data_IF_106305372909
#
_entry.id   IF_106305372909
#
_cell.length_a   1.000
_cell.length_b   1.000
_cell.length_c   1.000
_cell.angle_alpha   90.00
_cell.angle_beta   90.00
_cell.angle_gamma   90.00
#
_symmetry.space_group_name_H-M   'P 1'
#
loop_
_entity.id
_entity.type
_entity.pdbx_description
1 polymer ?
#
# COMPACT_ATOMS: atom_id res chain seq x y z
N UNK A 1 3.04 12.27 5.02
CA UNK A 1 3.54 10.90 6.10
C UNK A 1 3.15 11.67 7.71
N UNK A 2 2.75 10.47 8.05
CA UNK A 2 2.30 10.25 9.43
C UNK A 2 3.38 9.41 9.79
N UNK A 3 3.76 10.42 11.65
CA UNK A 3 4.19 9.30 12.42
C UNK A 3 4.03 7.85 13.03
N UNK A 4 4.00 6.66 12.87
CA UNK A 4 3.92 5.40 13.15
C UNK A 4 4.35 5.50 14.80
N UNK A 5 3.73 4.92 15.31
CA UNK A 5 5.01 4.92 17.03
C UNK A 5 5.27 3.59 17.08
N UNK A 6 6.27 3.37 17.59
CA UNK A 6 7.06 1.97 17.37
C UNK A 6 6.53 0.99 18.84
N UNK A 7 6.52 -0.29 18.16
CA UNK A 7 5.97 -1.47 18.80
C UNK A 7 6.31 -2.84 19.01
N UNK A 8 5.90 -3.44 20.31
CA UNK A 8 6.26 -4.86 19.51
C UNK A 8 4.39 -5.48 19.67
N UNK A 9 4.52 -6.22 18.53
CA UNK A 9 2.95 -6.58 18.33
C UNK A 9 3.14 -7.88 17.40
N UNK A 10 2.09 -8.68 17.65
CA UNK A 10 1.98 -9.67 17.20
C UNK A 10 1.84 -9.96 15.67
N UNK A 11 2.38 -10.26 14.93
CA UNK A 11 2.48 -10.06 13.64
C UNK A 11 2.12 -11.51 12.77
N UNK A 12 1.48 -11.45 11.44
CA UNK A 12 1.03 -12.69 11.61
C UNK A 12 -0.28 -13.72 12.26
N UNK A 13 -0.82 -14.50 11.32
CA UNK A 13 -1.99 -15.22 11.71
C UNK A 13 -2.04 -16.29 12.59
N UNK A 14 -2.48 -16.43 13.66
CA UNK A 14 -2.72 -17.28 14.80
C UNK A 14 -3.41 -18.68 14.34
N UNK A 15 -3.42 -19.90 14.77
CA UNK A 15 -4.30 -21.28 14.12
C UNK A 15 -5.51 -20.93 14.84
N UNK A 16 -6.39 -20.02 15.91
CA UNK A 16 -7.69 -19.98 16.13
C UNK A 16 -8.38 -19.13 15.16
N UNK A 17 -7.45 -17.63 14.84
CA UNK A 17 -7.98 -17.27 13.72
C UNK A 17 -7.50 -17.71 12.34
N UNK A 18 -6.82 -18.66 11.86
CA UNK A 18 -6.91 -19.60 10.86
C UNK A 18 -8.32 -20.18 10.72
N UNK A 19 -8.72 -20.84 11.67
CA UNK A 19 -9.86 -21.84 12.05
C UNK A 19 -11.00 -20.38 11.36
N UNK A 20 -10.95 -19.65 11.72
CA UNK A 20 -12.16 -18.90 11.72
C UNK A 20 -11.76 -18.46 10.09
N UNK A 21 -10.96 -18.29 9.93
CA UNK A 21 -11.16 -17.93 7.83
C UNK A 21 -11.34 -19.10 7.11
N UNK A 22 -10.80 -20.19 7.84
CA UNK A 22 -11.09 -21.63 6.90
C UNK A 22 -12.60 -21.75 7.03
N UNK A 23 -13.29 -21.54 8.31
CA UNK A 23 -14.82 -21.91 7.95
C UNK A 23 -15.64 -20.95 7.26
N UNK A 24 -15.32 -19.64 7.07
CA UNK A 24 -15.47 -18.53 6.18
C UNK A 24 -15.37 -18.66 5.28
N UNK A 25 -14.25 -18.41 4.42
CA UNK A 25 -13.86 -18.77 3.27
C UNK A 25 -14.25 -19.93 2.24
N UNK A 26 -14.21 -21.20 2.78
CA UNK A 26 -14.21 -22.53 2.50
C UNK A 26 -12.85 -22.75 2.09
N UNK A 27 -12.00 -22.09 2.54
CA UNK A 27 -10.19 -22.92 2.00
C UNK A 27 -9.87 -23.92 2.72
N UNK A 28 -9.39 -24.81 1.67
CA UNK A 28 -9.18 -26.22 2.44
C UNK A 28 -8.18 -26.82 2.99
N UNK A 29 -6.82 -25.77 2.96
CA UNK A 29 -5.67 -25.94 3.57
C UNK A 29 -5.25 -24.37 3.66
N UNK A 30 -3.85 -24.20 3.97
CA UNK A 30 -3.42 -22.83 4.22
C UNK A 30 -3.04 -21.84 3.26
N UNK A 31 -3.14 -22.71 1.98
CA UNK A 31 -2.53 -22.54 0.48
C UNK A 31 -1.75 -20.78 0.41
N UNK A 32 -2.55 -19.94 -0.10
CA UNK A 32 -2.36 -18.55 0.30
C UNK A 32 -1.88 -17.96 1.45
N UNK A 33 -2.14 -18.32 2.11
CA UNK A 33 -2.21 -17.58 3.66
C UNK A 33 -0.71 -18.33 4.49
N UNK A 34 -0.25 -19.45 4.00
CA UNK A 34 1.14 -20.18 4.25
C UNK A 34 2.19 -19.24 4.71
N UNK A 35 2.23 -18.03 4.42
CA UNK A 35 3.36 -17.13 4.63
C UNK A 35 2.95 -16.69 5.74
N UNK A 36 1.68 -16.35 5.84
CA UNK A 36 1.53 -15.50 7.48
C UNK A 36 1.26 -16.32 8.72
N UNK A 37 1.48 -17.47 8.65
CA UNK A 37 2.01 -18.44 9.78
C UNK A 37 3.10 -19.05 10.15
N UNK A 38 3.36 -19.34 11.49
CA UNK A 38 2.44 -18.83 12.23
C UNK A 38 2.53 -17.10 13.06
N UNK A 39 2.15 -16.93 13.82
CA UNK A 39 1.93 -15.28 14.31
C UNK A 39 3.50 -15.36 15.13
N UNK A 40 4.02 -14.57 15.20
CA UNK A 40 5.13 -14.38 15.53
C UNK A 40 5.15 -12.85 16.21
N UNK A 41 5.56 -12.51 17.84
CA UNK A 41 6.15 -11.40 18.24
C UNK A 41 7.19 -10.67 17.24
N UNK A 42 7.01 -9.33 16.82
CA UNK A 42 8.13 -8.67 16.02
C UNK A 42 8.20 -6.81 16.64
N UNK A 43 9.50 -6.79 17.38
CA UNK A 43 9.42 -5.21 17.14
C UNK A 43 9.80 -4.23 16.13
N UNK A 44 8.98 -3.34 15.95
CA UNK A 44 9.25 -2.29 15.52
C UNK A 44 9.61 -0.91 15.65
N UNK A 45 10.48 0.07 15.24
CA UNK A 45 11.37 0.81 15.90
C UNK A 45 9.54 2.73 15.70
N UNK A 46 10.29 3.30 16.25
CA UNK A 46 9.27 4.69 15.43
C UNK A 46 9.50 4.89 14.10
N UNK A 47 8.28 5.18 12.82
CA UNK A 47 9.59 5.69 11.57
C UNK A 47 8.05 6.51 11.26
N UNK A 48 8.43 7.06 10.05
CA UNK A 48 6.74 7.57 8.98
C UNK A 48 6.96 7.60 8.25
N UNK A 49 5.12 6.97 7.72
CA UNK A 49 4.44 6.36 6.30
C UNK A 49 3.57 7.30 5.65
N UNK A 50 4.18 7.08 4.55
CA UNK A 50 2.60 8.26 3.47
C UNK A 50 1.23 8.02 4.22
N UNK A 51 0.66 8.90 3.88
CA UNK A 51 -0.83 8.33 4.14
C UNK A 51 -1.88 8.28 3.31
N UNK A 52 -1.21 8.27 2.49
CA UNK A 52 -2.43 7.41 1.25
C UNK A 52 -1.18 7.06 0.04
N UNK A 53 -1.30 6.53 -0.69
CA UNK A 53 -0.59 5.40 -1.59
C UNK A 53 -0.24 7.07 -2.80
N UNK A 54 1.04 6.60 -3.32
CA UNK A 54 1.76 7.75 -4.21
C UNK A 54 0.32 7.04 -5.18
N UNK A 55 0.36 8.87 -5.83
CA UNK A 55 -0.30 9.00 -7.04
C UNK A 55 -0.18 8.90 -8.54
N UNK A 56 -0.86 8.20 -9.64
CA UNK A 56 0.05 8.76 -11.06
C UNK A 56 0.34 9.58 -11.03
N UNK A 57 -0.27 11.12 -10.76
CA UNK A 57 0.21 12.41 -11.01
C UNK A 57 1.85 12.46 -10.48
N UNK A 58 2.07 12.03 -9.03
CA UNK A 58 3.32 11.86 -8.49
C UNK A 58 4.44 10.76 -9.02
N UNK A 59 3.73 9.79 -9.46
CA UNK A 59 4.57 8.99 -9.88
C UNK A 59 4.89 9.24 -11.55
N UNK A 60 4.24 10.50 -12.02
CA UNK A 60 4.18 10.72 -13.66
C UNK A 60 5.91 11.84 -13.18
N UNK A 61 5.96 12.77 -12.17
CA UNK A 61 6.84 13.66 -12.25
C UNK A 61 8.31 12.84 -12.05
N UNK A 62 8.38 11.81 -10.89
CA UNK A 62 9.28 10.67 -10.89
C UNK A 62 9.91 10.25 -12.45
N UNK A 63 8.84 9.99 -12.88
CA UNK A 63 8.94 9.39 -14.53
C UNK A 63 9.78 10.53 -15.29
N UNK A 64 9.32 11.35 -15.60
CA UNK A 64 9.94 12.91 -16.22
C UNK A 64 11.22 13.05 -15.80
N UNK A 65 11.81 13.02 -14.38
CA UNK A 65 13.14 13.29 -13.70
C UNK A 65 14.06 11.71 -14.06
N UNK A 66 13.49 10.94 -14.13
CA UNK A 66 13.78 9.55 -14.49
C UNK A 66 13.76 8.72 -15.32
N UNK A 67 13.83 9.10 -16.85
CA UNK A 67 12.81 8.17 -17.91
C UNK A 67 13.58 6.67 -17.91
N UNK A 68 14.31 6.22 -17.60
CA UNK A 68 14.69 4.72 -17.38
C UNK A 68 13.20 4.03 -16.74
N UNK A 69 12.89 4.95 -16.04
CA UNK A 69 11.35 4.34 -15.40
C UNK A 69 10.50 4.39 -15.95
N UNK A 70 10.64 5.02 -17.01
CA UNK A 70 8.99 4.66 -18.26
C UNK A 70 8.72 3.67 -19.08
N UNK A 71 7.47 3.32 -19.07
CA UNK A 71 6.77 1.98 -19.92
C UNK A 71 8.01 1.58 -20.91
N UNK A 72 8.71 2.19 -21.51
CA UNK A 72 9.76 1.66 -22.28
C UNK A 72 11.11 1.50 -21.89
N UNK A 73 11.68 1.87 -20.48
CA UNK A 73 13.14 2.01 -19.73
C UNK A 73 12.87 0.81 -18.95
N UNK A 74 11.97 0.42 -18.37
CA UNK A 74 12.19 -1.10 -17.66
C UNK A 74 12.16 -1.80 -18.69
N UNK A 75 13.36 -3.39 -18.51
CA UNK A 75 13.30 -4.61 -18.73
C UNK A 75 12.28 -5.23 -18.73
N UNK A 76 11.67 -5.75 -19.89
CA UNK A 76 10.67 -6.51 -19.38
C UNK A 76 11.13 -8.11 -19.14
N UNK A 77 12.00 -8.35 -19.08
CA UNK A 77 12.16 -9.58 -18.23
C UNK A 77 11.82 -9.62 -16.56
N UNK A 78 11.90 -7.93 -15.98
CA UNK A 78 11.68 -8.11 -14.78
C UNK A 78 10.18 -7.55 -14.44
N UNK A 79 9.60 -7.91 -15.26
CA UNK A 79 7.71 -7.83 -15.13
C UNK A 79 6.87 -8.47 -16.15
N UNK A 80 5.55 -8.76 -15.59
CA UNK A 80 4.65 -9.65 -16.27
C UNK A 80 4.18 -8.79 -17.63
N UNK A 81 4.66 -7.59 -18.05
CA UNK A 81 4.64 -7.12 -19.35
C UNK A 81 3.31 -6.33 -19.20
N UNK A 82 2.81 -5.85 -17.92
CA UNK A 82 1.80 -4.95 -17.30
C UNK A 82 2.27 -3.53 -17.48
N UNK A 83 3.64 -3.28 -17.17
CA UNK A 83 4.09 -2.24 -16.53
C UNK A 83 3.94 -0.78 -17.13
N UNK A 84 3.42 0.17 -16.02
CA UNK A 84 2.10 1.22 -16.48
C UNK A 84 1.50 1.19 -17.85
N UNK A 85 0.71 -0.57 -17.57
CA UNK A 85 -0.36 -0.71 -19.03
C UNK A 85 -0.89 0.54 -19.43
N UNK A 86 -2.00 1.22 -18.32
CA UNK A 86 -3.06 2.41 -18.63
C UNK A 86 -2.69 3.64 -18.64
N UNK A 87 -0.93 3.84 -18.99
CA UNK A 87 -0.36 5.21 -19.32
C UNK A 87 -0.41 4.94 -20.76
N UNK A 88 -0.93 6.16 -21.77
CA UNK A 88 -0.17 6.67 -22.60
C UNK A 88 0.51 7.33 -22.91
N UNK A 89 1.39 7.52 -24.01
CA UNK A 89 2.39 7.98 -24.31
C UNK A 89 3.19 8.75 -23.35
N UNK A 90 3.96 7.77 -22.01
CA UNK A 90 4.35 8.03 -21.25
C UNK A 90 3.52 9.22 -19.66
N UNK A 91 2.50 9.36 -20.18
CA UNK A 91 1.50 9.85 -19.14
C UNK A 91 0.42 8.94 -18.79
N UNK A 92 -0.08 9.44 -17.60
CA UNK A 92 -1.59 8.84 -16.89
C UNK A 92 -2.32 9.41 -17.65
N UNK A 93 -3.60 8.70 -17.82
CA UNK A 93 -5.03 9.10 -18.54
C UNK A 93 -5.86 10.04 -16.92
N UNK A 94 -5.57 11.30 -17.52
CA UNK A 94 -6.10 12.31 -16.70
C UNK A 94 -7.09 12.45 -15.74
N UNK A 95 -8.25 11.56 -15.73
CA UNK A 95 -9.24 10.76 -14.71
C UNK A 95 -8.53 9.94 -13.31
N UNK A 96 -7.23 9.07 -13.95
CA UNK A 96 -6.50 8.48 -13.06
C UNK A 96 -5.43 9.37 -12.19
N UNK A 97 -5.27 10.72 -12.64
CA UNK A 97 -4.05 11.61 -12.13
C UNK A 97 -4.28 11.41 -10.56
N UNK A 98 -5.21 11.47 -9.76
CA UNK A 98 -5.75 11.32 -8.36
C UNK A 98 -5.80 10.05 -7.68
N UNK A 99 -5.79 9.23 -8.55
CA UNK A 99 -5.82 7.48 -8.13
C UNK A 99 -3.88 6.89 -7.63
N UNK A 100 -4.09 6.26 -7.05
CA UNK A 100 -3.17 5.39 -6.69
C UNK A 100 -2.16 4.75 -8.19
N UNK A 101 -0.84 4.72 -8.49
CA UNK A 101 0.12 4.55 -9.22
C UNK A 101 -0.23 2.67 -8.92
N UNK A 102 -0.63 2.06 -9.78
CA UNK A 102 -0.74 0.72 -10.12
C UNK A 102 0.43 0.17 -11.23
N UNK A 103 0.06 -1.10 -11.90
CA UNK A 103 0.92 -1.83 -12.52
C UNK A 103 2.54 -1.83 -12.39
N UNK A 104 3.18 -1.45 -11.32
CA UNK A 104 4.47 -1.12 -11.07
C UNK A 104 5.67 -2.29 -10.48
N UNK A 105 6.48 -2.14 -10.97
CA UNK A 105 7.68 -3.50 -10.26
C UNK A 105 7.62 -3.28 -8.71
N UNK A 106 8.19 -3.90 -8.14
CA UNK A 106 8.72 -3.52 -6.81
C UNK A 106 10.40 -2.82 -7.04
N UNK A 107 11.28 -2.69 -7.78
CA UNK A 107 12.12 -1.85 -8.53
C UNK A 107 12.30 -0.63 -8.47
N UNK A 108 11.34 -0.51 -9.45
CA UNK A 108 10.53 1.06 -9.10
C UNK A 108 9.79 1.44 -8.79
N UNK A 109 8.83 1.21 -7.45
CA UNK A 109 8.10 1.22 -6.27
C UNK A 109 9.45 2.18 -5.74
N UNK A 110 10.43 1.28 -5.08
CA UNK A 110 11.84 1.21 -4.17
C UNK A 110 12.49 2.42 -4.69
N UNK A 111 12.40 2.87 -6.11
CA UNK A 111 13.35 4.25 -6.70
C UNK A 111 12.82 4.97 -7.14
N UNK A 112 11.27 4.89 -6.85
CA UNK A 112 10.55 6.35 -6.30
C UNK A 112 10.49 6.57 -5.19
N UNK A 113 10.23 5.74 -4.25
CA UNK A 113 10.30 6.03 -2.76
C UNK A 113 12.26 6.81 -2.41
N UNK A 114 13.31 6.08 -3.46
CA UNK A 114 14.59 6.90 -2.98
C UNK A 114 14.73 8.04 -3.82
N UNK A 115 13.69 8.33 -4.78
CA UNK A 115 13.84 9.99 -5.46
C UNK A 115 13.48 10.35 -4.08
N UNK A 116 12.55 10.32 -3.73
CA UNK A 116 11.60 10.77 -2.87
C UNK A 116 12.65 11.26 -1.41
N UNK A 117 13.92 10.61 -1.12
CA UNK A 117 14.18 10.82 0.00
C UNK A 117 13.69 9.99 1.26
N UNK A 118 12.95 8.70 0.38
CA UNK A 118 12.39 7.61 1.73
C UNK A 118 12.79 6.54 1.16
N UNK A 119 12.31 5.54 1.77
CA UNK A 119 12.14 3.78 1.59
C UNK A 119 10.41 3.41 1.13
N UNK A 120 10.66 1.85 0.73
CA UNK A 120 9.64 1.22 1.03
C UNK A 120 9.50 0.52 2.07
N UNK A 121 8.42 0.73 3.08
CA UNK A 121 8.24 -0.10 4.25
C UNK A 121 8.57 -1.52 4.45
N UNK A 122 8.81 -2.12 5.53
CA UNK A 122 9.02 -3.81 5.96
C UNK A 122 7.84 -3.85 5.41
N UNK A 123 7.40 -5.27 5.58
CA UNK A 123 6.28 -6.07 5.70
C UNK A 123 5.63 -5.93 7.40
N UNK A 124 6.53 -6.13 8.60
CA UNK A 124 6.17 -5.20 9.67
C UNK A 124 5.94 -4.30 9.54
N UNK A 125 6.63 -3.50 9.34
CA UNK A 125 6.33 -2.02 9.36
C UNK A 125 5.19 -1.79 9.23
N UNK A 126 4.25 -2.22 7.25
CA UNK A 126 3.34 -2.08 7.02
C UNK A 126 1.80 -2.61 7.34
N UNK A 127 2.25 -3.99 7.99
CA UNK A 127 0.85 -4.75 8.98
C UNK A 127 0.99 -3.81 10.20
N UNK A 128 2.04 -3.44 10.87
CA UNK A 128 1.58 -2.51 12.10
C UNK A 128 1.08 -1.21 12.11
N UNK A 129 1.28 -0.78 10.44
CA UNK A 129 0.36 0.49 10.38
C UNK A 129 -0.58 0.33 10.24
N UNK A 130 -1.25 -0.58 9.45
CA UNK A 130 -2.70 -1.21 9.18
C UNK A 130 -3.12 -1.86 10.22
N UNK A 131 -2.95 -2.42 11.44
CA UNK A 131 -3.86 -2.77 12.35
C UNK A 131 -4.43 -1.87 13.22
N UNK A 132 -6.00 -1.84 13.38
CA UNK A 132 -6.92 -1.31 13.82
C UNK A 132 -6.43 -1.00 15.80
N UNK A 133 -6.89 0.25 16.13
CA UNK A 133 -6.34 0.68 17.73
C UNK A 133 -7.06 -0.34 18.53
N UNK A 134 -8.54 -0.47 17.64
CA UNK A 134 -9.49 -1.48 18.60
C UNK A 134 -8.73 -2.98 18.70
N UNK A 135 -8.07 -3.56 17.54
CA UNK A 135 -7.62 -5.12 17.30
C UNK A 135 -9.03 -5.21 16.56
N UNK A 136 -8.62 -5.88 15.73
CA UNK A 136 -9.91 -7.15 14.98
C UNK A 136 -9.24 -7.21 13.58
N UNK A 137 -9.93 -8.42 12.59
CA UNK A 137 -9.22 -8.61 11.52
C UNK A 137 -9.15 -7.44 10.55
N UNK A 138 -9.72 -6.34 10.06
CA UNK A 138 -9.43 -5.26 9.51
C UNK A 138 -8.99 -4.17 9.76
N UNK A 139 -8.21 -3.36 9.19
CA UNK A 139 -7.74 -1.74 9.39
C UNK A 139 -8.54 -1.08 10.13
N UNK A 140 -10.27 -1.28 10.17
CA UNK A 140 -11.10 -1.04 10.63
C UNK A 140 -11.73 -1.45 11.84
N UNK A 141 -11.12 -2.72 12.21
CA UNK A 141 -12.05 -3.25 13.36
C UNK A 141 -13.11 -4.71 12.37
N UNK A 142 -13.66 -5.60 13.45
CA UNK A 142 -14.12 -6.73 12.91
C UNK A 142 -15.50 -6.39 11.75
N UNK A 143 -16.09 -5.05 11.43
CA UNK A 143 -17.07 -4.87 10.48
C UNK A 143 -16.53 -5.82 9.11
N UNK A 144 -17.94 -6.61 8.60
CA UNK A 144 -17.76 -6.90 7.40
C UNK A 144 -17.48 -5.75 6.52
N UNK A 145 -16.52 -6.40 5.61
CA UNK A 145 -16.04 -5.25 4.75
C UNK A 145 -17.17 -5.19 3.71
N UNK A 146 -17.51 -3.31 2.96
CA UNK A 146 -18.22 -2.86 2.26
C UNK A 146 -17.86 -1.55 1.57
N UNK A 147 -18.25 -1.14 0.60
CA UNK A 147 -17.84 -0.53 -0.19
C UNK A 147 -17.15 1.17 0.13
N UNK A 148 -18.15 1.49 1.29
CA UNK A 148 -17.97 2.67 1.87
C UNK A 148 -16.37 2.64 3.21
N UNK A 149 -15.62 1.19 2.86
CA UNK A 149 -14.94 1.23 3.79
C UNK A 149 -13.59 0.53 2.88
N UNK A 150 -13.71 0.51 1.78
CA UNK A 150 -12.73 -0.64 0.75
C UNK A 150 -12.83 -0.81 -0.60
N UNK A 151 -12.17 -0.68 -1.53
CA UNK A 151 -12.35 -0.55 -2.84
C UNK A 151 -11.65 -1.99 -3.34
N UNK A 152 -12.72 -3.34 -3.52
CA UNK A 152 -11.86 -4.51 -3.70
C UNK A 152 -12.67 -4.83 -5.08
N UNK A 153 -12.27 -6.13 -6.09
CA UNK A 153 -12.70 -6.70 -7.20
C UNK A 153 -14.02 -7.23 -7.19
N UNK A 154 -15.02 -7.34 -5.71
CA UNK A 154 -15.85 -7.61 -5.79
C UNK A 154 -17.07 -6.98 -5.42
N UNK A 155 -17.28 -5.70 -4.51
CA UNK A 155 -18.10 -4.13 -5.40
C UNK A 155 -18.12 -3.88 -6.55
N UNK A 156 -17.67 -4.29 -7.28
CA UNK A 156 -18.28 -3.84 -9.26
C UNK A 156 -17.40 -2.56 -9.73
N UNK A 157 -16.35 -2.06 -8.98
CA UNK A 157 -15.49 -0.90 -8.94
C UNK A 157 -14.49 -1.82 -9.62
N UNK A 158 -14.41 -1.81 -10.85
CA UNK A 158 -13.71 -2.50 -12.30
C UNK A 158 -12.27 -1.33 -12.14
N UNK A 159 -11.91 -0.54 -10.98
CA UNK A 159 -10.71 0.69 -11.03
C UNK A 159 -10.47 0.62 -9.36
N UNK A 160 -9.33 1.63 -9.40
CA UNK A 160 -9.18 2.10 -8.47
C UNK A 160 -9.85 3.11 -8.11
N UNK A 161 -9.84 3.58 -7.06
CA UNK A 161 -10.31 5.02 -6.53
C UNK A 161 -8.96 6.25 -6.05
N UNK A 162 -9.66 7.02 -6.07
CA UNK A 162 -9.06 8.50 -6.38
C UNK A 162 -8.33 8.59 -4.89
N UNK A 163 -7.13 8.69 -4.26
CA UNK A 163 -6.71 8.39 -2.95
C UNK A 163 -7.23 9.42 -2.00
N UNK A 164 -7.67 10.77 -2.46
CA UNK A 164 -8.81 11.82 -1.79
C UNK A 164 -10.18 11.42 -1.23
N UNK A 165 -10.84 10.04 -1.98
CA UNK A 165 -11.59 9.94 -1.22
C UNK A 165 -12.63 9.66 0.15
N UNK A 166 -10.93 9.13 0.72
CA UNK A 166 -10.74 8.35 2.09
C UNK A 166 -10.96 9.90 3.05
N UNK A 167 -10.78 11.24 2.03
CA UNK A 167 -10.60 12.57 3.03
C UNK A 167 -11.93 13.25 2.68
N UNK A 168 -13.14 12.60 2.75
CA UNK A 168 -14.38 13.32 2.33
C UNK A 168 -15.46 12.88 2.84
N UNK A 169 -15.53 11.87 3.03
CA UNK A 169 -17.04 10.89 4.13
C UNK A 169 -17.14 11.22 5.87
N UNK A 170 -16.32 11.85 6.37
CA UNK A 170 -16.12 11.84 7.68
C UNK A 170 -14.72 12.31 8.29
N UNK A 171 -13.97 12.73 9.12
CA UNK A 171 -13.09 12.85 10.42
C UNK A 171 -13.66 11.89 11.26
N UNK A 172 -13.06 10.75 10.42
CA UNK A 172 -12.80 9.41 11.67
C UNK A 172 -11.95 9.72 11.45
N UNK A 173 -11.03 9.84 13.12
CA UNK A 173 -9.31 9.77 13.67
C UNK A 173 -9.14 8.32 13.25
N UNK A 174 -9.54 7.39 12.12
CA UNK A 174 -8.84 6.03 11.87
C UNK A 174 -7.34 6.56 11.18
N UNK A 175 -6.72 7.04 11.66
CA UNK A 175 -5.26 7.27 10.89
C UNK A 175 -4.31 5.83 10.30
N UNK A 176 -5.02 4.97 9.84
CA UNK A 176 -5.03 3.61 9.63
C UNK A 176 -5.20 2.95 8.35
N UNK A 177 -6.13 3.64 7.42
CA UNK A 177 -6.54 2.86 6.14
C UNK A 177 -5.31 2.68 5.43
N UNK A 178 -4.65 1.58 5.55
CA UNK A 178 -4.11 0.91 4.68
C UNK A 178 -5.29 0.52 3.60
N UNK A 179 -4.72 0.77 2.25
CA UNK A 179 -5.89 0.51 1.24
C UNK A 179 -5.75 -0.82 0.75
N UNK A 180 -6.91 -1.88 0.60
CA UNK A 180 -7.28 -2.58 0.21
C UNK A 180 -6.90 -3.25 -1.32
N UNK A 181 -5.98 -2.21 -1.74
CA UNK A 181 -5.44 -2.61 -2.91
C UNK A 181 -4.10 -2.68 -3.12
N UNK A 182 -4.01 -4.33 -3.12
CA UNK A 182 -2.87 -4.77 -3.14
C UNK A 182 -1.74 -4.33 -3.69
N UNK A 183 -1.54 -3.40 -4.66
CA UNK A 183 -0.59 -2.99 -5.65
C UNK A 183 -0.24 -1.94 -5.64
N UNK A 184 -0.39 -1.07 -4.13
CA UNK A 184 -0.68 0.43 -4.44
C UNK A 184 0.84 0.57 -3.65
N UNK A 185 1.84 1.95 -4.34
CA UNK A 185 3.12 2.08 -3.83
C UNK A 185 2.92 2.83 -2.18
N UNK A 186 3.33 2.74 -1.64
CA UNK A 186 3.52 3.53 -0.53
C UNK A 186 4.33 3.59 0.54
N UNK A 187 5.32 5.21 0.51
CA UNK A 187 6.91 5.21 0.73
C UNK A 187 6.56 5.08 2.70
N UNK A 188 7.67 4.78 3.70
CA UNK A 188 7.95 5.12 4.88
C UNK A 188 9.40 5.94 4.93
N UNK A 189 9.90 6.47 5.84
CA UNK A 189 11.18 6.92 6.30
C UNK A 189 11.58 7.31 7.80
N UNK A 190 12.48 7.37 7.78
CA UNK A 190 13.39 7.30 9.38
C UNK A 190 13.27 8.56 10.52
N UNK A 191 12.47 9.85 9.74
CA UNK A 191 12.16 10.80 10.62
C UNK A 191 13.27 12.00 9.82
N UNK A 192 14.72 11.36 9.27
CA UNK A 192 15.00 12.58 8.47
C UNK A 192 14.49 13.10 7.27
N UNK A 193 13.47 14.15 7.19
CA UNK A 193 13.66 14.55 5.97
C UNK A 193 14.88 15.82 5.54
N UNK A 194 15.55 15.01 4.48
CA UNK A 194 16.80 16.25 4.08
C UNK A 194 16.12 17.63 3.67
N UNK A 195 16.15 18.44 4.07
CA UNK A 195 16.12 19.62 3.68
C UNK A 195 16.45 20.16 2.27
N UNK A 196 15.32 20.17 1.49
CA UNK A 196 15.79 20.51 0.40
C UNK A 196 16.60 22.17 0.51
N UNK A 197 17.78 22.44 0.19
CA UNK A 197 18.49 22.92 -0.27
C UNK A 197 17.79 23.27 -2.02
N UNK A 198 17.14 24.81 -1.84
CA UNK A 198 16.75 24.95 -3.10
C UNK A 198 17.82 25.97 -3.69
N UNK A 199 18.89 25.40 -4.43
CA UNK A 199 20.13 26.53 -5.09
C UNK A 199 19.42 26.87 -6.46
#
# INVERSE_FOLDING_TARGET
MRLVPGAEFRMGTDSVEFDGIVQRTGLQDAGPLGPEFPAHFVRVDLFFMDTVDVTNAAFAEFVRARPEWGASGVDPATHNGRYLEHWSEGTPPEELREHPVTFVTWASARAYCEWRGKRLPTEAEYEWAAQSPEGGEYPWGDAAPHDSLVSWGGNGLDRTMPVAWELGSQRRESSRAVSGQSSAVRCAGDGGFPVRHVG
#
